data_IF_050303577918
#
_entry.id   IF_050303577918
#
_cell.length_a   1.000
_cell.length_b   1.000
_cell.length_c   1.000
_cell.angle_alpha   90.00
_cell.angle_beta   90.00
_cell.angle_gamma   90.00
#
_symmetry.space_group_name_H-M   'P 1'
#
loop_
_entity.id
_entity.type
_entity.pdbx_description
1 polymer ?
#
# COMPACT_ATOMS: atom_id res chain seq x y z
N UNK A 1 12.31 6.10 -13.46
CA UNK A 1 11.76 6.88 -12.93
C UNK A 1 10.24 7.90 -12.95
N UNK A 2 9.75 7.12 -14.38
CA UNK A 2 8.86 7.77 -15.04
C UNK A 2 7.81 6.73 -13.75
N UNK A 3 7.63 5.77 -13.33
CA UNK A 3 7.14 5.06 -12.84
C UNK A 3 6.52 5.49 -11.37
N UNK A 4 7.18 6.22 -10.96
CA UNK A 4 7.08 6.70 -9.51
C UNK A 4 5.82 7.96 -9.40
N UNK A 5 5.68 8.60 -10.32
CA UNK A 5 4.22 9.46 -10.40
C UNK A 5 3.06 9.23 -10.44
N UNK A 6 2.81 7.84 -10.80
CA UNK A 6 1.31 7.53 -10.22
C UNK A 6 1.76 6.96 -9.08
N UNK A 7 2.50 5.90 -8.33
CA UNK A 7 2.28 5.62 -7.18
C UNK A 7 2.63 6.43 -6.05
N UNK A 8 3.42 8.36 -6.04
CA UNK A 8 2.90 8.81 -5.44
C UNK A 8 1.91 9.88 -5.12
N UNK A 9 0.85 9.82 -6.24
CA UNK A 9 -0.68 10.25 -6.30
C UNK A 9 -1.34 9.46 -5.64
N UNK A 10 -1.03 8.08 -5.95
CA UNK A 10 -1.53 6.78 -4.68
C UNK A 10 -1.37 6.92 -3.82
N UNK A 11 0.35 7.12 -3.01
CA UNK A 11 0.67 7.38 -1.68
C UNK A 11 0.03 8.24 -0.99
N UNK A 12 -0.72 9.59 -1.84
CA UNK A 12 -0.99 11.18 -1.22
C UNK A 12 -2.45 9.85 -0.41
N UNK A 13 -3.04 9.22 -0.81
CA UNK A 13 -4.47 8.33 -0.61
C UNK A 13 -4.25 7.78 0.58
N UNK A 14 -3.00 6.83 0.73
CA UNK A 14 -2.50 5.86 1.57
C UNK A 14 -1.68 6.47 2.53
N UNK A 15 -0.92 7.18 2.19
CA UNK A 15 -0.08 7.72 3.54
C UNK A 15 -0.17 7.97 5.14
N UNK A 16 -1.45 7.35 5.35
CA UNK A 16 -2.32 7.67 7.02
C UNK A 16 -2.27 6.09 7.16
N UNK A 17 -1.33 4.98 6.80
CA UNK A 17 -1.57 3.73 6.83
C UNK A 17 -0.09 3.63 7.94
N UNK A 18 1.01 4.23 8.47
CA UNK A 18 1.68 3.97 8.83
C UNK A 18 1.20 3.42 10.82
N UNK A 19 0.86 2.41 10.64
CA UNK A 19 0.87 1.32 11.46
C UNK A 19 0.85 0.21 10.57
N UNK A 20 2.28 -0.01 10.65
CA UNK A 20 2.60 -1.59 10.15
C UNK A 20 1.66 -2.70 11.18
N UNK A 21 0.43 -3.56 10.26
CA UNK A 21 0.16 -4.53 10.56
C UNK A 21 -0.56 -5.36 9.00
N UNK A 22 0.54 -6.20 8.11
CA UNK A 22 0.44 -6.65 6.86
C UNK A 22 0.02 -7.71 7.82
N UNK A 23 -1.05 -8.28 7.26
CA UNK A 23 -2.01 -9.91 7.23
C UNK A 23 -3.27 -9.65 6.74
N UNK A 24 -3.16 -10.72 5.46
CA UNK A 24 -3.58 -11.64 4.31
C UNK A 24 -5.08 -12.55 5.67
N UNK A 25 -6.16 -12.24 5.60
CA UNK A 25 -6.76 -13.25 5.93
C UNK A 25 -8.27 -13.24 5.13
N UNK A 26 -7.67 -14.11 4.39
CA UNK A 26 -9.34 -14.94 3.25
C UNK A 26 -10.03 -16.01 4.94
N UNK A 27 -11.51 -15.37 4.46
CA UNK A 27 -12.38 -16.73 5.02
C UNK A 27 -13.96 -16.22 3.76
N UNK A 28 -13.68 -17.72 2.93
CA UNK A 28 -14.59 -17.94 2.21
C UNK A 28 -15.56 -18.67 2.84
N UNK A 29 -17.02 -18.40 3.65
CA UNK A 29 -17.67 -19.14 4.12
C UNK A 29 -19.10 -19.35 3.63
N UNK A 30 -19.16 -20.92 3.02
CA UNK A 30 -19.58 -21.95 2.78
C UNK A 30 -21.21 -22.00 2.70
N UNK A 31 -22.19 -21.70 1.66
CA UNK A 31 -23.08 -21.87 1.87
C UNK A 31 -24.07 -22.76 1.14
N UNK A 32 -24.03 -24.17 1.69
CA UNK A 32 -24.64 -25.52 1.11
C UNK A 32 -25.96 -25.68 0.55
N UNK A 33 -25.66 -25.88 -0.96
CA UNK A 33 -27.31 -26.45 -1.31
C UNK A 33 -27.55 -27.80 -0.89
N UNK A 34 -28.50 -28.31 -0.30
CA UNK A 34 -28.94 -29.51 -0.35
C UNK A 34 -30.00 -30.32 -1.50
N UNK A 35 -28.95 -31.22 -2.38
CA UNK A 35 -30.35 -32.18 -3.45
C UNK A 35 -31.22 -32.83 -2.65
N UNK A 36 -32.31 -32.81 -3.15
CA UNK A 36 -33.28 -34.17 -2.76
C UNK A 36 -34.95 -34.43 -3.52
N UNK A 37 -34.57 -34.43 -4.92
CA UNK A 37 -35.11 -35.86 -5.38
C UNK A 37 -36.84 -35.33 -5.93
N UNK A 38 -37.00 -36.69 -6.98
CA UNK A 38 -38.49 -36.98 -7.91
C UNK A 38 -39.36 -36.02 -7.86
N UNK A 39 -39.86 -35.69 -9.44
CA UNK A 39 -40.23 -36.47 -10.63
C UNK A 39 -41.92 -35.70 -10.69
N UNK A 40 -42.54 -35.51 -12.00
CA UNK A 40 -41.95 -36.15 -13.03
C UNK A 40 -42.62 -35.64 -14.12
N UNK A 41 -42.32 -36.17 -16.10
CA UNK A 41 -41.74 -35.09 -16.77
C UNK A 41 -43.13 -34.68 -17.98
N UNK A 42 -43.17 -33.32 -19.00
CA UNK A 42 -43.84 -33.27 -20.08
C UNK A 42 -42.88 -32.34 -20.93
N UNK A 43 -42.67 -31.35 -22.19
CA UNK A 43 -42.85 -32.18 -22.95
C UNK A 43 -42.43 -31.29 -23.93
N UNK A 44 -41.64 -31.82 -25.23
CA UNK A 44 -40.92 -31.34 -26.06
C UNK A 44 -41.64 -30.56 -26.77
N UNK A 45 -41.48 -29.05 -27.60
CA UNK A 45 -41.22 -29.04 -28.69
C UNK A 45 -40.33 -27.92 -29.46
N UNK A 46 -40.12 -28.49 -30.13
CA UNK A 46 -39.01 -27.82 -30.94
C UNK A 46 -39.25 -26.15 -32.13
N UNK A 47 -38.54 -25.52 -32.10
CA UNK A 47 -38.56 -24.30 -32.72
C UNK A 47 -37.76 -23.56 -32.57
N UNK A 48 -36.87 -23.56 -33.89
CA UNK A 48 -35.44 -22.70 -34.00
C UNK A 48 -36.25 -21.92 -35.31
N UNK A 49 -35.59 -20.32 -35.70
CA UNK A 49 -34.98 -19.32 -35.04
C UNK A 49 -36.02 -18.35 -36.04
N UNK A 50 -36.62 -17.73 -35.31
CA UNK A 50 -36.90 -16.07 -35.66
C UNK A 50 -35.63 -15.03 -36.00
N UNK A 51 -35.51 -14.43 -36.66
CA UNK A 51 -34.70 -13.16 -36.99
C UNK A 51 -35.44 -11.90 -36.97
N UNK A 52 -34.50 -11.40 -35.97
CA UNK A 52 -34.65 -9.93 -35.13
C UNK A 52 -33.55 -9.19 -35.82
N UNK A 53 -33.85 -7.78 -36.62
CA UNK A 53 -33.50 -6.81 -37.09
C UNK A 53 -33.15 -5.79 -36.20
N UNK A 54 -32.37 -5.40 -35.98
CA UNK A 54 -31.76 -3.97 -34.67
C UNK A 54 -32.63 -2.88 -34.56
N UNK A 55 -32.99 -2.45 -33.37
CA UNK A 55 -33.65 -1.79 -32.90
C UNK A 55 -33.87 -1.42 -31.95
N UNK A 56 -33.58 -0.21 -31.44
CA UNK A 56 -33.64 0.44 -30.05
C UNK A 56 -33.91 -0.29 -28.49
N UNK A 57 -32.44 -0.52 -28.25
CA UNK A 57 -31.76 -0.57 -26.62
C UNK A 57 -32.44 0.67 -26.22
N UNK A 58 -33.35 0.36 -25.02
CA UNK A 58 -33.50 2.01 -24.30
C UNK A 58 -32.48 1.71 -23.27
N UNK A 59 -31.48 2.96 -23.66
CA UNK A 59 -30.41 3.23 -23.13
C UNK A 59 -30.00 2.76 -21.75
N UNK A 60 -29.68 1.58 -21.32
CA UNK A 60 -28.86 1.89 -19.79
C UNK A 60 -27.61 3.47 -19.78
N UNK A 61 -27.66 3.76 -18.60
CA UNK A 61 -27.24 5.23 -18.92
C UNK A 61 -25.22 4.62 -18.77
N UNK A 62 -24.99 4.68 -19.72
CA UNK A 62 -23.40 3.99 -20.48
C UNK A 62 -22.93 5.00 -19.82
N UNK A 63 -22.05 4.16 -18.53
CA UNK A 63 -20.72 5.59 -18.31
C UNK A 63 -19.85 5.64 -19.28
N UNK A 64 -19.22 7.36 -19.11
CA UNK A 64 -18.74 7.98 -19.26
C UNK A 64 -17.74 7.42 -20.30
N UNK A 65 -17.15 8.08 -21.36
CA UNK A 65 -15.77 7.55 -21.94
C UNK A 65 -14.74 7.07 -20.76
N UNK A 66 -14.15 5.60 -21.09
CA UNK A 66 -13.14 5.63 -20.16
C UNK A 66 -11.98 6.24 -20.06
N UNK A 67 -11.63 6.82 -21.36
CA UNK A 67 -10.28 7.66 -21.59
C UNK A 67 -10.23 9.26 -21.00
N UNK A 68 -11.49 9.71 -21.50
CA UNK A 68 -11.99 11.58 -20.35
C UNK A 68 -11.88 10.81 -18.93
N UNK A 69 -12.52 9.87 -18.35
CA UNK A 69 -12.52 9.82 -16.90
C UNK A 69 -11.00 9.75 -16.57
N UNK A 70 -10.46 8.91 -17.18
CA UNK A 70 -8.20 9.19 -17.32
C UNK A 70 -7.96 10.25 -17.19
N UNK A 71 -8.51 10.88 -18.44
CA UNK A 71 -7.83 12.78 -18.30
C UNK A 71 -8.29 13.11 -17.63
N UNK A 72 -9.26 13.31 -16.92
CA UNK A 72 -9.74 14.36 -15.52
C UNK A 72 -9.24 14.18 -14.68
N UNK A 73 -8.65 12.67 -13.94
CA UNK A 73 -7.75 12.85 -12.84
C UNK A 73 -6.64 12.81 -13.52
N UNK A 74 -5.86 13.04 -14.56
CA UNK A 74 -4.36 13.11 -14.43
C UNK A 74 -4.05 14.98 -14.60
N UNK A 75 -5.22 15.40 -15.38
CA UNK A 75 -5.40 16.69 -15.38
C UNK A 75 -5.46 17.41 -13.98
N UNK A 76 -6.41 16.64 -13.07
CA UNK A 76 -6.68 16.80 -11.81
C UNK A 76 -5.53 17.16 -10.79
N UNK A 77 -4.35 16.12 -11.09
CA UNK A 77 -3.13 15.96 -10.70
C UNK A 77 -2.31 17.27 -10.84
N UNK A 78 -1.83 17.23 -12.49
CA UNK A 78 -1.61 18.27 -13.00
C UNK A 78 -1.30 20.03 -12.37
N UNK A 79 -2.86 20.11 -12.52
CA UNK A 79 -3.72 21.09 -11.64
C UNK A 79 -3.35 21.54 -10.41
N UNK A 80 -2.82 20.35 -9.60
CA UNK A 80 -2.71 20.44 -7.99
C UNK A 80 -4.08 20.48 -7.17
N UNK A 81 -4.81 19.64 -8.11
CA UNK A 81 -6.63 19.79 -7.14
C UNK A 81 -7.16 18.48 -6.88
N UNK A 82 -6.55 17.84 -5.57
CA UNK A 82 -7.05 16.57 -5.17
C UNK A 82 -8.54 16.32 -5.02
N UNK A 83 -9.05 17.46 -5.02
CA UNK A 83 -10.84 16.79 -5.76
C UNK A 83 -10.92 16.44 -6.49
N UNK A 84 -10.75 16.28 -7.46
CA UNK A 84 -10.33 15.40 -8.85
C UNK A 84 -9.86 14.13 -8.54
N UNK A 85 -9.06 14.01 -8.28
CA UNK A 85 -9.00 12.54 -7.29
C UNK A 85 -10.18 11.82 -6.33
N UNK A 86 -10.31 12.47 -5.48
CA UNK A 86 -11.27 12.00 -5.15
C UNK A 86 -12.78 12.01 -5.35
N UNK A 87 -12.77 12.59 -6.57
CA UNK A 87 -14.17 11.86 -7.41
C UNK A 87 -13.79 11.00 -8.23
N UNK A 88 -12.72 11.06 -8.59
CA UNK A 88 -12.25 9.47 -9.23
C UNK A 88 -12.84 8.29 -8.48
N UNK A 89 -12.82 8.53 -7.33
CA UNK A 89 -12.98 7.33 -6.55
C UNK A 89 -14.71 7.43 -6.51
N UNK A 90 -14.92 5.71 -7.36
CA UNK A 90 -16.75 4.96 -6.67
C UNK A 90 -16.71 5.90 -5.45
N UNK A 91 -18.17 5.37 -5.54
CA UNK A 91 -19.07 5.71 -4.16
C UNK A 91 -18.69 5.17 -3.25
N UNK A 92 -19.22 4.02 -3.37
CA UNK A 92 -18.33 2.95 -2.25
C UNK A 92 -17.14 3.23 -1.59
N UNK A 93 -15.84 3.21 -2.21
CA UNK A 93 -14.79 3.51 -1.63
C UNK A 93 -14.77 5.23 -0.71
N UNK A 94 -15.68 5.90 -1.29
CA UNK A 94 -15.25 7.72 -0.35
C UNK A 94 -16.22 7.34 0.87
N UNK A 95 -17.66 6.52 0.95
CA UNK A 95 -18.07 6.18 2.08
C UNK A 95 -17.36 5.51 2.92
N UNK A 96 -16.49 4.14 2.40
CA UNK A 96 -15.89 3.24 3.08
C UNK A 96 -14.21 4.25 3.60
N UNK A 97 -13.43 4.88 3.14
CA UNK A 97 -12.42 6.10 3.50
C UNK A 97 -13.24 6.57 4.37
N UNK A 98 -14.51 7.43 4.12
CA UNK A 98 -15.27 8.24 5.36
C UNK A 98 -15.49 7.15 6.27
N UNK A 99 -15.39 5.99 6.38
CA UNK A 99 -16.34 5.51 7.76
C UNK A 99 -15.07 5.13 8.42
N UNK A 100 -13.86 4.49 8.16
CA UNK A 100 -12.73 3.90 8.14
C UNK A 100 -12.11 5.23 9.30
N UNK A 101 -12.07 6.47 8.89
CA UNK A 101 -11.66 7.40 9.20
C UNK A 101 -12.04 7.88 10.54
N UNK A 102 -13.31 7.76 10.43
CA UNK A 102 -14.50 7.73 11.67
C UNK A 102 -14.31 7.11 12.43
N UNK A 103 -14.04 5.71 11.99
CA UNK A 103 -14.26 4.78 12.99
C UNK A 103 -13.08 4.59 13.91
N UNK A 104 -11.91 5.02 13.43
CA UNK A 104 -10.71 5.53 13.84
C UNK A 104 -10.50 6.41 14.78
N UNK A 105 -10.96 7.49 14.44
CA UNK A 105 -11.68 8.34 15.56
C UNK A 105 -12.33 7.75 16.84
N UNK A 106 -13.36 7.50 16.63
CA UNK A 106 -14.25 7.09 17.59
C UNK A 106 -13.38 5.93 18.61
N UNK A 107 -12.01 5.48 18.41
CA UNK A 107 -11.41 4.32 19.26
C UNK A 107 -10.05 4.91 19.46
N UNK A 108 -9.66 6.51 18.96
CA UNK A 108 -8.37 6.72 19.26
C UNK A 108 -8.76 7.34 20.68
N UNK A 109 -7.77 7.62 21.46
CA UNK A 109 -7.72 8.66 22.49
C UNK A 109 -7.47 9.93 22.17
N UNK A 110 -8.05 11.07 22.47
CA UNK A 110 -7.77 12.55 22.27
C UNK A 110 -6.47 12.77 22.55
N UNK A 111 -6.19 12.39 24.13
CA UNK A 111 -5.12 13.31 24.83
C UNK A 111 -3.77 12.90 23.89
N UNK A 112 -3.62 11.22 23.58
CA UNK A 112 -2.76 10.53 22.61
C UNK A 112 -2.58 11.06 21.31
N UNK A 113 -3.64 11.21 20.89
CA UNK A 113 -3.84 11.55 19.43
C UNK A 113 -3.19 13.65 19.27
N UNK A 114 -3.80 14.32 19.99
CA UNK A 114 -3.47 15.80 20.19
C UNK A 114 -1.79 15.56 20.45
N UNK A 115 -0.98 15.22 21.53
CA UNK A 115 0.09 15.06 22.26
C UNK A 115 0.83 14.54 20.48
N UNK A 116 0.64 13.58 20.24
CA UNK A 116 1.30 12.88 18.76
C UNK A 116 1.39 14.11 17.66
N UNK A 117 0.38 14.76 17.62
CA UNK A 117 0.15 15.78 16.36
C UNK A 117 1.52 17.23 17.27
N UNK A 118 1.25 17.44 18.47
CA UNK A 118 2.37 18.16 19.35
C UNK A 118 3.82 17.38 18.89
N UNK A 119 4.02 16.48 19.16
CA UNK A 119 5.82 16.13 19.03
C UNK A 119 6.26 16.03 17.84
N UNK A 120 5.40 15.60 16.56
CA UNK A 120 5.13 15.83 15.02
C UNK A 120 5.64 17.23 15.02
N UNK A 121 5.14 17.92 15.18
CA UNK A 121 5.28 19.53 14.76
C UNK A 121 6.47 19.75 15.29
N UNK A 122 6.85 19.11 16.43
CA UNK A 122 8.26 19.54 17.20
C UNK A 122 9.52 19.05 16.59
N UNK A 123 9.70 17.69 15.81
CA UNK A 123 10.21 17.04 15.07
C UNK A 123 10.53 17.99 13.63
N UNK A 124 9.15 18.29 13.17
CA UNK A 124 9.28 19.24 12.38
C UNK A 124 10.27 20.71 12.62
N UNK A 125 10.04 21.32 13.61
CA UNK A 125 10.66 22.16 13.68
C UNK A 125 12.42 21.70 14.17
N UNK A 126 12.69 20.82 14.77
CA UNK A 126 14.51 19.90 14.73
C UNK A 126 14.63 20.04 13.29
N UNK A 127 13.76 19.60 12.02
CA UNK A 127 14.24 19.04 10.88
C UNK A 127 14.66 20.71 10.29
N UNK A 128 13.90 21.70 10.38
CA UNK A 128 14.38 22.85 10.02
C UNK A 128 15.20 23.59 10.73
N UNK A 129 15.60 23.53 12.10
CA UNK A 129 16.47 24.22 12.92
C UNK A 129 18.14 23.11 12.41
N UNK A 130 17.63 22.25 12.57
CA UNK A 130 19.08 20.66 12.38
C UNK A 130 19.31 20.38 10.85
N UNK A 131 18.71 21.19 9.96
CA UNK A 131 18.78 20.76 8.50
C UNK A 131 20.56 20.19 8.14
N UNK A 132 21.50 21.19 8.42
CA UNK A 132 22.90 20.67 8.11
C UNK A 132 23.07 19.11 9.09
N UNK A 133 22.73 19.24 10.19
CA UNK A 133 23.11 17.59 11.25
C UNK A 133 22.19 17.23 10.50
N UNK A 134 21.01 16.79 9.77
CA UNK A 134 20.58 15.78 9.44
C UNK A 134 20.87 15.40 7.84
N UNK A 135 20.96 16.08 7.21
CA UNK A 135 21.61 16.20 5.64
C UNK A 135 22.47 15.56 5.48
N UNK A 136 23.59 16.05 6.52
CA UNK A 136 24.63 15.85 6.65
C UNK A 136 25.36 13.91 7.44
N UNK A 137 24.37 13.86 8.14
CA UNK A 137 24.14 12.43 8.60
C UNK A 137 24.57 10.51 8.33
N UNK A 138 25.82 10.55 8.90
CA UNK A 138 26.04 9.23 7.84
C UNK A 138 25.31 7.88 8.29
N UNK A 139 24.43 8.35 9.63
CA UNK A 139 23.38 7.03 9.78
C UNK A 139 22.04 7.35 9.39
N UNK A 140 21.94 8.36 8.36
CA UNK A 140 20.24 8.33 7.73
C UNK A 140 20.33 8.32 5.97
N UNK A 141 19.37 7.29 5.99
CA UNK A 141 19.30 7.37 4.42
C UNK A 141 19.12 7.91 3.93
N UNK A 142 18.97 9.38 4.04
CA UNK A 142 18.75 11.04 3.28
C UNK A 142 20.12 10.84 2.29
N UNK A 143 21.25 10.51 2.52
CA UNK A 143 22.11 10.38 1.78
C UNK A 143 22.29 9.72 0.51
N UNK A 144 20.82 8.92 0.39
CA UNK A 144 20.82 8.44 -0.86
C UNK A 144 19.85 8.89 -1.73
N UNK A 145 19.55 10.31 -1.41
CA UNK A 145 19.29 10.86 -2.06
C UNK A 145 20.09 11.75 -2.98
N UNK A 146 19.44 12.51 -3.83
CA UNK A 146 20.38 13.63 -4.55
C UNK A 146 19.86 15.00 -3.45
N UNK A 147 21.18 14.97 -3.39
CA UNK A 147 21.86 15.99 -1.96
C UNK A 147 21.40 17.40 -2.66
N UNK A 148 21.35 18.07 -3.75
CA UNK A 148 21.32 18.95 -4.32
C UNK A 148 19.44 18.92 -4.16
N UNK A 149 18.63 18.23 -5.14
CA UNK A 149 17.70 18.38 -4.71
C UNK A 149 17.21 18.24 -3.85
N UNK A 150 16.81 17.60 -2.56
CA UNK A 150 16.69 17.44 -1.46
C UNK A 150 17.33 19.08 -0.80
N UNK A 151 18.61 19.76 -0.41
CA UNK A 151 19.12 20.86 -0.37
C UNK A 151 17.96 21.89 -0.59
N UNK A 152 17.79 22.18 -1.87
CA UNK A 152 17.27 23.17 -2.79
C UNK A 152 15.79 22.86 -2.08
N UNK A 153 14.51 22.02 -1.79
CA UNK A 153 13.92 21.53 -1.47
C UNK A 153 13.53 21.75 -0.40
N UNK A 154 14.57 21.75 1.03
CA UNK A 154 14.20 21.55 2.38
C UNK A 154 13.08 22.00 2.63
N UNK A 155 12.63 23.31 2.44
CA UNK A 155 11.95 24.34 3.11
C UNK A 155 10.23 23.62 2.45
N UNK A 156 10.42 23.52 1.50
CA UNK A 156 9.10 22.86 0.53
C UNK A 156 8.33 21.87 1.13
N UNK A 157 9.52 20.56 1.48
CA UNK A 157 9.22 19.95 2.28
C UNK A 157 9.06 19.67 3.08
N UNK A 158 9.25 20.37 4.48
CA UNK A 158 8.63 20.93 5.51
C UNK A 158 7.35 21.37 5.68
N UNK A 159 7.60 22.51 4.36
CA UNK A 159 5.84 23.11 4.79
C UNK A 159 4.93 21.86 4.48
N UNK A 160 4.91 21.02 3.06
CA UNK A 160 4.24 19.68 3.35
C UNK A 160 3.86 19.18 4.17
N UNK A 161 4.88 19.12 5.34
CA UNK A 161 4.21 18.38 6.58
C UNK A 161 3.84 19.60 7.46
N UNK A 162 4.04 20.52 7.29
CA UNK A 162 3.42 21.29 8.27
C UNK A 162 1.89 21.68 7.60
N UNK A 163 1.62 21.72 6.48
CA UNK A 163 0.33 21.25 5.84
C UNK A 163 -0.75 20.17 6.68
N UNK A 164 -0.01 18.93 6.75
CA UNK A 164 -1.09 18.36 6.89
C UNK A 164 -0.87 18.18 8.42
N UNK A 165 -0.01 18.93 9.28
CA UNK A 165 0.12 18.97 11.05
C UNK A 165 -0.85 20.02 11.67
N UNK A 166 -1.39 20.81 10.42
CA UNK A 166 -1.88 21.89 10.67
C UNK A 166 -3.40 21.50 10.46
N UNK A 167 -3.15 20.71 9.72
CA UNK A 167 -5.14 20.57 9.14
C UNK A 167 -5.94 19.78 10.38
N UNK A 168 -7.19 19.94 9.65
CA UNK A 168 -8.60 18.51 10.28
C UNK A 168 -8.22 17.77 10.95
N UNK A 169 -7.05 17.23 10.23
CA UNK A 169 -6.57 15.58 10.78
C UNK A 169 -5.46 15.69 12.37
N UNK A 170 -5.50 16.77 12.63
CA UNK A 170 -4.52 17.18 13.77
C UNK A 170 -5.91 16.78 15.44
N UNK A 171 -6.93 16.71 14.91
CA UNK A 171 -7.76 16.40 16.13
C UNK A 171 -8.92 15.80 15.98
N UNK A 172 -9.01 15.04 16.64
CA UNK A 172 -9.76 13.16 16.71
C UNK A 172 -11.28 13.64 16.60
N UNK A 173 -11.56 15.01 17.17
CA UNK A 173 -13.52 15.64 17.16
C UNK A 173 -13.74 15.87 15.52
N UNK A 174 -12.60 16.32 14.62
CA UNK A 174 -12.83 16.41 13.68
C UNK A 174 -12.48 15.20 12.81
N UNK A 175 -12.10 14.42 13.29
CA UNK A 175 -11.72 13.72 12.64
C UNK A 175 -12.86 12.50 12.68
N UNK A 176 -13.64 12.59 13.36
CA UNK A 176 -15.03 11.71 13.94
C UNK A 176 -16.04 12.48 12.88
N UNK A 177 -15.97 13.91 12.25
CA UNK A 177 -16.64 14.25 11.77
C UNK A 177 -16.31 13.78 10.21
N UNK A 178 -15.02 13.57 9.92
CA UNK A 178 -14.27 13.50 8.25
C UNK A 178 -15.20 13.26 7.19
N UNK A 179 -15.06 14.66 6.74
CA UNK A 179 -14.88 14.29 4.76
C UNK A 179 -14.42 14.57 3.86
N UNK A 180 -14.20 13.44 3.51
CA UNK A 180 -13.04 13.18 2.26
C UNK A 180 -13.36 14.29 1.52
N UNK A 181 -14.37 14.27 0.85
CA UNK A 181 -14.70 15.38 -0.08
C UNK A 181 -13.94 16.90 0.24
N UNK A 182 -14.44 17.55 0.97
CA UNK A 182 -13.90 18.47 1.78
C UNK A 182 -12.64 18.87 2.32
N UNK A 183 -12.10 17.78 2.53
CA UNK A 183 -10.32 17.82 2.92
C UNK A 183 -9.59 17.70 1.80
N UNK A 184 -10.43 16.41 0.52
CA UNK A 184 -9.51 16.27 -0.62
C UNK A 184 -9.40 18.47 -1.69
N UNK A 185 -10.15 18.63 -1.05
CA UNK A 185 -10.59 19.95 -2.05
C UNK A 185 -10.21 20.89 -0.88
N UNK A 186 -9.82 21.48 0.54
CA UNK A 186 -9.04 22.22 1.14
C UNK A 186 -7.62 21.25 0.98
N UNK A 187 -7.82 20.86 2.17
CA UNK A 187 -5.72 20.54 2.83
C UNK A 187 -4.97 19.40 1.68
N UNK A 188 -5.81 18.41 0.85
CA UNK A 188 -5.51 17.76 0.08
C UNK A 188 -5.02 18.73 -1.52
N UNK A 189 -5.86 19.98 -1.92
CA UNK A 189 -5.34 20.45 -2.86
C UNK A 189 -4.17 21.60 -2.60
N UNK A 190 -4.23 21.67 -1.40
CA UNK A 190 -3.00 22.62 -0.70
C UNK A 190 -1.76 21.59 -0.45
N UNK A 191 -1.98 20.68 -0.11
CA UNK A 191 -1.18 19.35 -0.33
C UNK A 191 -0.52 18.98 -1.57
N UNK A 192 -1.34 18.77 -2.86
CA UNK A 192 -1.04 18.17 -4.07
C UNK A 192 -0.17 19.50 -5.05
N UNK A 193 -1.04 21.27 -4.48
CA UNK A 193 -0.04 21.96 -5.38
C UNK A 193 1.30 22.12 -4.58
N UNK A 194 1.72 22.08 -3.32
CA UNK A 194 2.96 21.85 -2.90
C UNK A 194 3.55 20.88 -3.59
N UNK A 195 3.52 19.48 -3.77
CA UNK A 195 3.80 18.59 -4.03
C UNK A 195 3.90 19.50 -5.55
N UNK A 196 3.05 19.46 -6.86
CA UNK A 196 3.46 19.81 -8.18
C UNK A 196 3.96 20.61 -7.89
N UNK A 197 4.82 21.89 -7.14
CA UNK A 197 5.76 22.41 -7.14
C UNK A 197 7.36 22.19 -7.21
N UNK A 198 7.01 21.01 -5.82
CA UNK A 198 8.31 20.72 -5.59
C UNK A 198 8.63 19.80 -7.38
N UNK A 199 7.75 18.92 -7.65
CA UNK A 199 7.95 18.12 -8.83
C UNK A 199 8.52 18.93 -10.05
N UNK A 200 7.77 20.42 -10.50
CA UNK A 200 7.77 20.99 -11.55
C UNK A 200 9.31 21.40 -11.18
N UNK A 201 10.15 21.51 -10.16
CA UNK A 201 11.97 21.84 -10.33
C UNK A 201 12.49 20.62 -10.21
N UNK A 202 12.00 19.66 -10.39
CA UNK A 202 12.67 18.11 -10.96
C UNK A 202 12.82 18.15 -13.22
N UNK A 203 14.17 17.59 -12.97
CA UNK A 203 14.43 17.19 -14.05
C UNK A 203 13.18 16.85 -14.98
N UNK A 204 12.67 16.93 -16.13
CA UNK A 204 11.78 16.14 -16.87
C UNK A 204 10.26 16.32 -16.01
N UNK A 205 9.67 17.14 -15.12
CA UNK A 205 8.63 17.33 -13.86
C UNK A 205 7.67 16.17 -14.34
N UNK A 206 7.73 15.01 -13.31
CA UNK A 206 7.17 13.48 -13.51
C UNK A 206 5.90 14.17 -13.18
N UNK A 207 5.41 14.89 -12.38
CA UNK A 207 3.87 15.15 -12.24
C UNK A 207 3.31 15.84 -13.45
N UNK A 208 3.67 16.83 -14.09
CA UNK A 208 3.28 17.90 -14.66
C UNK A 208 2.88 17.52 -16.33
N UNK A 209 3.87 16.11 -16.52
CA UNK A 209 3.68 15.67 -17.46
C UNK A 209 2.45 14.69 -18.10
N UNK A 210 1.89 14.46 -16.97
CA UNK A 210 0.96 13.17 -16.49
C UNK A 210 -0.23 13.63 -17.82
N UNK A 211 -0.40 14.67 -17.85
CA UNK A 211 -1.99 14.92 -18.47
C UNK A 211 -1.62 14.98 -19.76
N UNK A 212 -0.11 14.97 -20.04
CA UNK A 212 0.28 15.42 -21.62
C UNK A 212 0.64 13.52 -22.24
N UNK A 213 0.00 12.72 -21.37
CA UNK A 213 -0.19 11.06 -21.67
C UNK A 213 -0.88 10.73 -22.66
N UNK A 214 -0.49 10.19 -24.08
CA UNK A 214 -1.04 9.73 -24.66
C UNK A 214 -2.18 8.35 -23.89
N UNK A 215 -3.74 8.66 -24.38
CA UNK A 215 -4.35 7.37 -23.76
C UNK A 215 -4.97 7.19 -24.77
N UNK A 216 -5.26 5.49 -25.10
CA UNK A 216 -5.53 4.99 -26.26
C UNK A 216 -6.46 3.85 -25.71
N UNK A 217 -7.26 3.69 -26.31
CA UNK A 217 -8.52 2.65 -25.58
C UNK A 217 -8.16 1.28 -26.59
N UNK A 218 -7.87 0.29 -26.07
CA UNK A 218 -7.98 -0.94 -27.04
C UNK A 218 -8.85 -1.88 -27.33
N UNK A 219 -10.13 -1.54 -26.40
CA UNK A 219 -11.42 -2.47 -26.52
C UNK A 219 -11.90 -1.76 -24.97
N UNK A 220 -13.34 -2.04 -25.81
CA UNK A 220 -14.55 -1.35 -24.49
C UNK A 220 -15.48 -2.06 -24.61
N UNK A 221 -16.07 -2.58 -23.82
CA UNK A 221 -17.27 -3.33 -23.35
C UNK A 221 -18.44 -2.35 -22.63
N UNK A 222 -19.69 -2.37 -22.59
CA UNK A 222 -20.35 -1.81 -21.49
C UNK A 222 -19.79 -1.59 -19.64
N UNK A 223 -19.37 -2.37 -19.43
CA UNK A 223 -18.53 -2.68 -17.93
C UNK A 223 -17.11 -2.89 -18.19
N UNK A 224 -16.12 -3.36 -19.10
CA UNK A 224 -14.84 -3.03 -19.21
C UNK A 224 -14.44 -2.47 -20.22
N UNK A 225 -13.40 -1.93 -19.68
CA UNK A 225 -12.16 -1.55 -21.15
C UNK A 225 -10.64 -2.23 -20.68
N UNK A 226 -9.92 -1.68 -21.73
CA UNK A 226 -8.28 -1.73 -21.72
C UNK A 226 -8.00 -0.54 -22.28
N UNK A 227 -7.16 0.10 -21.18
CA UNK A 227 -6.49 1.23 -21.83
C UNK A 227 -5.24 1.10 -21.51
N UNK A 228 -4.22 2.15 -22.55
CA UNK A 228 -2.62 2.01 -22.47
C UNK A 228 -2.90 3.57 -22.51
N UNK A 229 -2.07 3.93 -21.56
CA UNK A 229 -1.67 5.53 -20.95
C UNK A 229 -0.38 5.38 -20.73
N UNK A 230 0.24 6.43 -21.42
CA UNK A 230 1.87 6.91 -21.56
C UNK A 230 2.83 6.15 -22.75
N UNK A 231 2.39 5.12 -23.58
CA UNK A 231 3.11 4.94 -24.81
C UNK A 231 2.76 5.40 -26.02
N UNK A 232 4.21 6.23 -26.35
CA UNK A 232 3.78 6.40 -28.43
C UNK A 232 3.64 5.37 -29.26
N UNK A 233 3.13 5.51 -30.09
CA UNK A 233 3.46 4.34 -31.13
C UNK A 233 4.77 3.68 -31.15
N UNK A 234 5.70 2.99 -31.48
CA UNK A 234 6.87 2.74 -31.73
C UNK A 234 6.99 3.40 -33.46
N UNK A 235 8.30 4.13 -33.39
CA UNK A 235 8.82 5.07 -34.22
C UNK A 235 9.53 3.40 -35.09
N UNK A 236 8.98 3.57 -36.28
CA UNK A 236 9.82 1.96 -36.86
C UNK A 236 11.29 1.96 -36.77
N UNK A 237 11.39 0.49 -35.78
CA UNK A 237 12.80 0.21 -35.81
C UNK A 237 13.08 -0.06 -34.52
N UNK A 238 11.94 0.61 -33.22
CA UNK A 238 12.57 0.05 -31.85
C UNK A 238 11.74 -0.65 -31.25
N UNK A 239 11.53 -2.08 -30.67
CA UNK A 239 10.68 -2.59 -29.83
C UNK A 239 10.76 -1.71 -28.44
N UNK A 240 9.49 -0.98 -28.02
CA UNK A 240 9.00 -0.30 -26.79
C UNK A 240 8.70 -1.82 -26.00
N UNK A 241 9.51 -2.08 -24.06
CA UNK A 241 8.85 -3.10 -23.81
C UNK A 241 7.40 -2.76 -23.21
N UNK A 242 6.57 -3.83 -23.81
CA UNK A 242 5.29 -3.60 -23.73
C UNK A 242 4.64 -3.68 -22.81
N UNK A 243 4.23 -2.10 -21.86
CA UNK A 243 3.08 -2.35 -21.10
C UNK A 243 2.18 -2.88 -21.25
N UNK A 244 1.42 -3.81 -20.94
CA UNK A 244 -0.19 -4.70 -21.16
C UNK A 244 -1.14 -3.32 -20.89
N UNK A 245 -2.03 -3.33 -21.91
CA UNK A 245 -2.88 -2.52 -21.13
C UNK A 245 -3.83 -2.30 -19.90
N UNK A 246 -3.34 -1.39 -19.23
CA UNK A 246 -4.90 -1.37 -18.20
C UNK A 246 -5.86 -1.59 -18.32
N UNK A 247 -6.48 -2.71 -17.48
CA UNK A 247 -7.80 -2.93 -17.13
C UNK A 247 -8.25 -2.23 -16.56
N UNK A 248 -9.81 -1.70 -16.62
CA UNK A 248 -11.09 -0.91 -16.29
C UNK A 248 -12.27 -1.41 -15.93
N UNK A 249 -12.69 -1.01 -14.99
CA UNK A 249 -14.12 -2.11 -14.90
C UNK A 249 -15.03 -0.83 -14.32
N UNK A 250 -16.13 -0.75 -14.61
CA UNK A 250 -17.61 0.13 -14.16
C UNK A 250 -17.70 -0.15 -12.73
N UNK A 251 -17.52 0.73 -11.85
CA UNK A 251 -18.39 0.48 -10.26
C UNK A 251 -18.81 2.01 -10.10
N UNK A 252 -19.84 1.76 -9.40
CA UNK A 252 -21.46 2.78 -8.92
C UNK A 252 -21.02 3.79 -10.44
N UNK A 253 -21.10 3.62 -11.58
CA UNK A 253 -21.32 3.95 -12.96
C UNK A 253 -20.00 4.98 -13.44
N UNK A 254 -18.75 4.28 -12.71
CA UNK A 254 -17.71 4.81 -13.03
C UNK A 254 -16.52 4.30 -13.31
N UNK A 255 -15.79 4.55 -14.34
CA UNK A 255 -14.67 3.87 -14.69
C UNK A 255 -13.73 3.88 -13.55
N UNK A 256 -12.81 2.44 -13.22
CA UNK A 256 -11.44 2.41 -12.06
C UNK A 256 -11.01 1.10 -12.47
N UNK A 257 -9.68 1.66 -12.90
CA UNK A 257 -8.65 0.14 -12.34
C UNK A 257 -8.98 -0.70 -11.94
N UNK A 258 -8.92 -2.16 -12.49
CA UNK A 258 -9.29 -3.24 -11.69
C UNK A 258 -8.27 -3.59 -10.49
N UNK A 259 -6.94 -2.82 -10.73
CA UNK A 259 -6.18 -3.59 -9.91
C UNK A 259 -5.55 -2.34 -8.72
N UNK A 260 -6.53 -1.18 -8.99
CA UNK A 260 -6.35 -0.23 -8.26
C UNK A 260 -7.83 -0.86 -7.19
N UNK A 261 -8.86 -1.37 -7.87
CA UNK A 261 -10.14 -1.75 -6.70
C UNK A 261 -9.44 -2.65 -6.00
N UNK A 262 -8.74 -3.93 -6.59
CA UNK A 262 -8.17 -4.93 -5.50
C UNK A 262 -7.71 -4.57 -4.45
N UNK A 263 -6.61 -3.39 -4.76
CA UNK A 263 -5.90 -2.92 -3.96
C UNK A 263 -6.45 -2.24 -2.91
N UNK A 264 -7.21 -1.46 -3.28
CA UNK A 264 -8.19 -0.50 -2.26
C UNK A 264 -8.98 -1.57 -1.20
N UNK A 265 -9.65 -2.69 -2.06
CA UNK A 265 -10.54 -3.37 -1.25
C UNK A 265 -9.49 -3.77 -0.04
N UNK A 266 -8.79 -4.59 -0.64
CA UNK A 266 -7.38 -5.09 1.01
C UNK A 266 -7.02 -3.84 1.93
N UNK A 267 -6.43 -2.81 1.32
CA UNK A 267 -6.09 -1.74 1.49
C UNK A 267 -7.39 -1.42 2.97
N UNK A 268 -8.36 -0.89 2.60
CA UNK A 268 -9.82 -0.84 3.77
C UNK A 268 -9.92 -2.36 4.75
N UNK A 269 -9.97 -3.37 4.04
CA UNK A 269 -9.81 -4.14 5.43
C UNK A 269 -8.91 -4.70 6.23
N UNK A 270 -8.35 -4.29 5.69
CA UNK A 270 -6.78 -4.29 6.84
C UNK A 270 -6.41 -3.09 7.38
N UNK A 271 -7.09 -2.10 6.86
CA UNK A 271 -7.62 -0.73 7.90
C UNK A 271 -8.54 -0.92 8.82
N UNK A 272 -9.80 -1.87 8.48
CA UNK A 272 -10.87 -2.22 9.14
C UNK A 272 -10.56 -3.09 10.48
N UNK A 273 -9.87 -4.26 10.18
CA UNK A 273 -8.99 -5.11 10.84
C UNK A 273 -7.99 -4.36 12.04
N UNK A 274 -7.20 -3.93 11.34
CA UNK A 274 -6.16 -2.80 12.41
C UNK A 274 -7.18 -1.54 13.45
N UNK A 275 -7.97 -0.86 12.84
CA UNK A 275 -9.20 -0.27 13.89
C UNK A 275 -9.61 -1.65 15.06
N UNK A 276 -10.35 -2.78 14.19
CA UNK A 276 -10.99 -3.64 15.18
C UNK A 276 -9.88 -4.24 16.40
N UNK A 277 -8.72 -4.20 15.89
CA UNK A 277 -7.66 -4.98 16.74
C UNK A 277 -7.14 -3.97 18.05
N UNK A 278 -6.97 -2.52 17.47
CA UNK A 278 -6.86 -1.52 18.56
C UNK A 278 -7.29 -1.73 19.69
N UNK A 279 -6.58 -1.71 20.91
CA UNK A 279 -7.15 -1.64 22.30
C UNK A 279 -7.77 -0.96 22.38
N UNK A 280 -9.22 -0.67 23.01
CA UNK A 280 -9.64 0.17 23.36
C UNK A 280 -8.69 1.52 23.83
N UNK A 281 -8.20 2.62 23.09
CA UNK A 281 -7.45 3.18 23.99
C UNK A 281 -7.60 3.90 24.96
N UNK A 282 -8.95 3.91 25.36
CA UNK A 282 -9.83 4.33 26.89
C UNK A 282 -9.38 3.01 27.83
N UNK A 283 -8.49 1.94 27.74
CA UNK A 283 -7.76 1.22 29.04
C UNK A 283 -6.67 2.05 29.32
N UNK A 284 -6.51 1.86 30.88
CA UNK A 284 -5.51 3.12 31.46
C UNK A 284 -4.46 2.22 31.19
N UNK A 285 -3.90 0.78 30.97
CA UNK A 285 -2.94 0.69 30.28
C UNK A 285 -2.47 0.98 29.35
N UNK A 286 -3.28 0.78 27.98
CA UNK A 286 -2.67 0.98 26.98
C UNK A 286 -2.74 2.38 26.50
N UNK A 287 -3.67 3.50 27.37
CA UNK A 287 -2.95 4.77 27.52
C UNK A 287 -1.56 4.98 28.27
N UNK A 288 -0.98 4.44 29.35
CA UNK A 288 -0.19 4.78 29.71
C UNK A 288 0.90 4.13 29.48
N UNK A 289 0.84 2.76 28.14
CA UNK A 289 2.02 2.48 27.24
C UNK A 289 2.60 4.16 26.14
N UNK A 290 0.66 3.91 25.54
CA UNK A 290 1.43 5.16 24.88
C UNK A 290 1.68 6.66 25.15
N UNK A 291 1.78 7.52 26.70
CA UNK A 291 1.96 7.86 26.57
C UNK A 291 3.75 7.92 26.80
N UNK A 292 4.26 6.80 27.84
CA UNK A 292 5.64 6.84 27.55
C UNK A 292 6.07 6.18 26.38
N UNK A 293 5.85 6.17 25.10
CA UNK A 293 6.49 6.37 23.92
C UNK A 293 6.23 7.75 23.74
N UNK A 294 5.43 8.79 24.05
CA UNK A 294 5.69 10.17 23.64
C UNK A 294 6.36 11.29 24.90
N UNK A 295 6.65 10.40 25.85
CA UNK A 295 7.38 10.84 27.27
C UNK A 295 9.09 10.81 26.49
N UNK A 296 9.04 9.22 25.81
CA UNK A 296 10.59 8.73 25.49
C UNK A 296 10.77 9.89 23.89
N UNK A 297 9.88 10.21 23.17
CA UNK A 297 10.43 10.65 21.92
C UNK A 297 10.50 12.36 22.44
N UNK A 298 9.19 12.99 23.45
CA UNK A 298 9.72 14.85 23.95
C UNK A 298 11.05 14.67 24.40
N UNK A 299 11.64 13.60 25.07
CA UNK A 299 13.06 13.66 25.96
C UNK A 299 14.06 13.65 24.57
N UNK A 300 13.86 12.75 24.20
CA UNK A 300 14.75 12.38 22.59
C UNK A 300 14.64 13.97 21.64
N UNK A 301 13.51 14.63 21.56
CA UNK A 301 13.73 15.75 20.90
C UNK A 301 14.18 16.84 21.20
N UNK A 302 14.05 16.69 22.45
CA UNK A 302 14.85 17.67 23.73
C UNK A 302 16.57 17.52 23.26
N UNK A 303 17.03 16.16 22.95
CA UNK A 303 18.88 16.03 23.38
C UNK A 303 18.85 16.59 21.82
N UNK A 304 17.94 16.59 20.74
CA UNK A 304 18.29 16.40 19.39
C UNK A 304 18.33 18.33 19.65
N UNK A 305 17.13 18.94 20.33
CA UNK A 305 17.52 20.18 19.78
C UNK A 305 18.71 21.14 20.35
N UNK A 306 19.63 20.49 21.54
CA UNK A 306 20.49 21.32 22.05
C UNK A 306 21.80 20.32 21.62
N UNK A 307 21.66 19.53 20.31
CA UNK A 307 22.89 19.14 19.99
C UNK A 307 23.44 20.52 18.92
N UNK A 308 24.27 20.77 18.91
CA UNK A 308 24.93 21.98 18.13
C UNK A 308 26.24 21.10 17.65
N UNK A 309 26.33 19.81 17.55
CA UNK A 309 27.52 19.49 17.04
C UNK A 309 27.23 18.20 16.30
N UNK A 310 27.34 17.51 15.34
CA UNK A 310 27.07 16.14 14.76
C UNK A 310 27.32 14.75 15.27
N UNK A 311 28.32 14.97 16.48
CA UNK A 311 28.70 14.13 17.39
C UNK A 311 27.42 13.86 18.61
N UNK A 312 26.97 15.16 18.45
CA UNK A 312 26.06 15.38 19.75
C UNK A 312 24.52 14.71 19.53
N UNK A 313 24.61 15.30 17.73
CA UNK A 313 23.10 14.73 17.30
C UNK A 313 23.09 13.54 17.31
N UNK A 314 24.33 12.93 16.46
CA UNK A 314 24.26 10.90 16.08
C UNK A 314 24.08 10.20 17.62
N UNK A 315 25.15 11.12 18.45
CA UNK A 315 24.48 10.22 19.92
C UNK A 315 23.20 10.53 20.54
N UNK A 316 22.38 11.73 20.25
CA UNK A 316 20.90 12.12 20.60
C UNK A 316 20.16 11.02 20.03
N UNK A 317 20.30 10.86 18.27
CA UNK A 317 19.89 10.21 17.41
C UNK A 317 19.98 8.63 18.00
N UNK A 318 21.07 7.80 18.27
CA UNK A 318 21.12 6.98 18.65
C UNK A 318 20.74 6.03 20.36
N UNK A 319 20.71 7.03 20.93
CA UNK A 319 20.04 6.63 22.08
C UNK A 319 18.63 7.12 21.76
N UNK A 320 17.85 7.98 21.37
CA UNK A 320 16.66 7.87 20.72
C UNK A 320 15.81 6.58 20.37
N UNK A 321 16.67 6.19 19.04
CA UNK A 321 16.21 4.40 18.88
C UNK A 321 16.32 3.83 20.55
N UNK A 322 17.55 3.85 20.94
CA UNK A 322 17.20 2.43 22.20
C UNK A 322 16.08 3.16 23.48
N UNK A 323 15.66 4.24 22.91
CA UNK A 323 14.38 4.62 23.74
C UNK A 323 13.24 4.44 23.35
N UNK A 324 13.47 4.74 22.53
CA UNK A 324 11.85 5.01 21.39
C UNK A 324 11.56 3.21 21.40
N UNK A 325 12.46 2.33 20.70
CA UNK A 325 11.74 1.39 19.73
C UNK A 325 11.11 0.27 20.66
N UNK A 326 12.17 -0.11 21.85
CA UNK A 326 11.67 -1.13 22.50
C UNK A 326 10.04 -0.61 22.95
N UNK A 327 9.75 0.49 23.27
CA UNK A 327 8.59 1.27 23.74
C UNK A 327 7.41 0.81 22.96
N UNK A 328 7.84 1.39 21.25
CA UNK A 328 6.84 0.95 20.61
C UNK A 328 6.62 -0.02 20.46
N UNK A 329 7.81 -1.01 20.09
CA UNK A 329 7.22 -2.66 20.72
C UNK A 329 6.40 -3.00 21.26
N UNK A 330 6.78 -2.46 22.87
CA UNK A 330 5.73 -2.98 23.91
C UNK A 330 4.39 -2.23 23.36
N UNK A 331 3.74 -0.93 23.76
CA UNK A 331 2.96 -0.55 23.36
C UNK A 331 1.62 -1.30 22.12
N UNK A 332 2.84 -1.94 21.13
CA UNK A 332 1.96 -2.37 20.00
C UNK A 332 1.74 -3.84 19.97
N UNK A 333 2.14 -4.68 21.32
CA UNK A 333 1.64 -5.86 21.72
C UNK A 333 0.74 -5.91 22.76
N UNK A 334 -0.21 -6.79 22.52
CA UNK A 334 -1.59 -7.00 23.74
C UNK A 334 -0.85 -7.54 25.31
N UNK A 335 -1.40 -7.47 25.90
CA UNK A 335 -0.72 -7.18 27.17
C UNK A 335 -0.87 -8.96 27.97
N UNK A 336 -1.21 -9.90 26.94
CA UNK A 336 -1.59 -10.98 27.81
C UNK A 336 -1.56 -12.41 26.79
N UNK A 337 -1.34 -12.12 25.79
CA UNK A 337 -1.06 -13.19 24.44
C UNK A 337 0.13 -13.84 24.85
N UNK A 338 0.64 -15.27 25.01
CA UNK A 338 1.59 -15.53 24.53
C UNK A 338 1.59 -15.54 22.78
N UNK A 339 2.73 -15.45 22.54
CA UNK A 339 2.84 -15.34 21.21
C UNK A 339 2.36 -16.46 20.16
N UNK A 340 1.49 -17.19 20.04
CA UNK A 340 0.98 -17.67 18.84
C UNK A 340 0.10 -16.72 17.57
N UNK A 341 1.81 -16.29 17.27
CA UNK A 341 1.33 -15.43 15.73
C UNK A 341 0.66 -16.88 14.84
N UNK A 342 -0.24 -16.59 14.55
CA UNK A 342 -1.39 -16.71 13.74
C UNK A 342 -1.42 -16.09 12.58
N UNK A 343 -0.55 -14.75 12.17
CA UNK A 343 -0.23 -14.16 10.85
C UNK A 343 0.70 -14.85 10.20
N UNK A 344 0.35 -15.82 9.32
CA UNK A 344 0.90 -16.28 8.24
C UNK A 344 1.36 -14.93 7.11
N UNK A 345 2.79 -15.44 7.52
CA UNK A 345 3.90 -14.36 6.17
C UNK A 345 3.93 -15.03 5.17
N UNK A 346 4.08 -14.59 4.00
CA UNK A 346 4.65 -15.48 2.56
C UNK A 346 5.99 -15.51 2.34
N UNK A 347 7.03 -16.23 2.33
CA UNK A 347 8.20 -16.11 1.74
C UNK A 347 8.17 -17.08 0.41
N UNK A 348 9.19 -16.52 -0.19
CA UNK A 348 9.49 -17.00 -1.62
C UNK A 348 10.84 -17.79 -1.31
N UNK A 349 10.80 -18.87 -2.06
CA UNK A 349 11.86 -19.58 -2.45
C UNK A 349 12.22 -20.36 -3.57
N UNK A 350 13.32 -19.66 -4.31
CA UNK A 350 13.45 -19.70 -5.67
C UNK A 350 14.52 -21.11 -5.34
N UNK A 351 13.87 -22.14 -5.79
CA UNK A 351 14.67 -23.33 -6.61
C UNK A 351 15.70 -23.06 -7.60
N UNK A 352 16.95 -23.25 -8.25
CA UNK A 352 17.70 -22.64 -9.14
C UNK A 352 18.18 -23.93 -9.93
N UNK A 353 18.37 -24.08 -10.96
CA UNK A 353 18.83 -25.11 -11.60
C UNK A 353 16.99 -25.85 -12.51
N UNK A 354 17.55 -26.93 -13.29
CA UNK A 354 16.77 -27.61 -13.78
C UNK A 354 16.45 -28.90 -12.64
N UNK A 355 14.95 -29.10 -12.48
CA UNK A 355 14.47 -29.88 -11.52
C UNK A 355 13.28 -30.57 -12.27
N UNK A 356 13.74 -31.83 -12.28
CA UNK A 356 12.64 -32.98 -12.96
C UNK A 356 11.53 -32.48 -12.19
N UNK A 357 10.34 -32.70 -12.46
CA UNK A 357 9.06 -32.72 -12.24
C UNK A 357 8.34 -33.62 -10.78
N UNK A 358 9.42 -34.78 -10.71
CA UNK A 358 9.44 -35.62 -9.75
C UNK A 358 9.84 -35.10 -8.37
N UNK A 359 10.95 -34.71 -8.37
CA UNK A 359 11.78 -34.19 -7.56
C UNK A 359 11.59 -32.71 -7.29
N UNK A 360 10.96 -31.86 -7.92
CA UNK A 360 10.02 -30.47 -8.03
C UNK A 360 8.83 -30.82 -6.92
N UNK A 361 7.95 -31.48 -7.38
CA UNK A 361 7.02 -32.22 -6.19
C UNK A 361 7.16 -32.78 -4.87
N UNK A 362 8.52 -33.18 -4.91
CA UNK A 362 9.23 -33.29 -3.29
C UNK A 362 9.62 -32.43 -2.99
N UNK A 363 10.37 -31.46 -3.27
CA UNK A 363 11.00 -30.47 -2.50
C UNK A 363 9.74 -29.50 -2.19
N UNK A 364 8.34 -28.78 -3.25
CA UNK A 364 7.50 -28.29 -2.81
C UNK A 364 6.83 -29.37 -0.97
N UNK A 365 6.64 -30.40 -1.41
CA UNK A 365 5.57 -30.71 -0.20
C UNK A 365 6.35 -30.79 1.24
N UNK A 366 8.12 -31.27 1.10
CA UNK A 366 8.83 -30.49 2.24
C UNK A 366 8.51 -29.42 2.31
N UNK A 367 9.18 -27.98 1.67
CA UNK A 367 8.76 -26.69 1.88
C UNK A 367 7.16 -26.00 2.69
N UNK A 368 6.39 -27.36 2.35
CA UNK A 368 5.19 -26.84 3.00
C UNK A 368 5.25 -27.14 4.31
N UNK A 369 5.65 -28.22 4.40
CA UNK A 369 6.01 -29.00 5.56
C UNK A 369 6.81 -28.27 6.73
N UNK A 370 8.18 -27.88 6.20
CA UNK A 370 9.03 -26.88 6.89
C UNK A 370 8.33 -25.38 6.75
N UNK A 371 7.46 -24.92 6.28
CA UNK A 371 6.71 -23.60 6.54
C UNK A 371 5.33 -23.52 7.17
N UNK A 372 5.18 -24.86 7.97
CA UNK A 372 3.55 -25.63 8.27
C UNK A 372 2.67 -24.94 7.57
N UNK A 373 2.24 -24.53 6.36
CA UNK A 373 1.58 -23.76 5.64
C UNK A 373 0.41 -24.77 5.39
N UNK A 374 -0.87 -24.47 5.87
CA UNK A 374 -1.78 -25.53 5.08
C UNK A 374 -2.48 -24.83 3.98
N UNK A 375 -1.66 -23.68 3.08
CA UNK A 375 -2.80 -22.96 1.98
C UNK A 375 -1.66 -23.88 1.03
N UNK A 376 -1.74 -24.04 -0.21
CA UNK A 376 -1.61 -24.33 -1.51
C UNK A 376 -0.64 -23.15 -2.27
N UNK A 377 0.90 -23.87 -2.35
CA UNK A 377 1.63 -22.26 -2.25
C UNK A 377 1.77 -22.58 -4.09
N UNK A 378 1.91 -20.80 -4.28
CA UNK A 378 1.69 -20.01 -5.43
C UNK A 378 3.19 -20.70 -6.32
N UNK A 379 3.52 -21.48 -7.35
CA UNK A 379 4.27 -22.04 -8.59
C UNK A 379 4.81 -21.72 -9.36
N UNK A 380 5.62 -20.69 -10.05
CA UNK A 380 6.03 -20.35 -11.64
C UNK A 380 7.51 -20.98 -11.54
N UNK A 381 6.92 -22.04 -12.38
CA UNK A 381 8.61 -22.48 -13.23
C UNK A 381 8.64 -21.87 -14.36
N UNK A 382 10.19 -21.83 -14.73
CA UNK A 382 10.89 -21.21 -15.32
C UNK A 382 11.94 -22.38 -16.21
N UNK A 383 12.52 -22.62 -17.54
CA UNK A 383 13.75 -23.82 -17.84
C UNK A 383 15.17 -23.83 -16.33
N UNK A 384 15.37 -22.71 -15.75
CA UNK A 384 16.51 -22.31 -14.93
C UNK A 384 16.03 -22.34 -13.71
N UNK A 385 14.57 -21.81 -13.13
CA UNK A 385 14.21 -21.80 -11.96
C UNK A 385 13.11 -21.73 -11.02
N UNK A 386 12.52 -22.62 -10.52
CA UNK A 386 11.21 -22.79 -9.59
C UNK A 386 10.57 -21.80 -8.77
N UNK A 387 9.92 -21.01 -8.60
CA UNK A 387 9.79 -20.03 -7.80
C UNK A 387 8.56 -21.03 -6.79
N UNK A 388 8.96 -20.47 -5.28
CA UNK A 388 7.12 -21.19 -4.50
C UNK A 388 7.19 -20.12 -3.47
N UNK A 389 6.19 -19.84 -3.65
CA UNK A 389 6.01 -18.72 -2.84
C UNK A 389 4.32 -19.68 -1.37
N UNK A 390 5.13 -19.73 -0.20
CA UNK A 390 4.35 -20.31 1.03
C UNK A 390 4.10 -19.70 1.59
N UNK A 391 2.93 -19.16 2.58
CA UNK A 391 2.48 -18.77 3.43
C UNK A 391 3.13 -19.44 4.67
N UNK A 392 3.34 -18.91 5.75
CA UNK A 392 4.40 -18.78 7.23
C UNK A 392 4.27 -18.37 7.98
N UNK A 393 4.27 -19.17 9.34
CA UNK A 393 4.27 -18.48 10.22
C UNK A 393 6.29 -18.21 11.65
N UNK A 394 6.54 -19.20 10.35
CA UNK A 394 7.87 -19.85 10.27
C UNK A 394 8.82 -18.45 10.72
N UNK A 395 10.31 -18.45 11.10
CA UNK A 395 10.93 -18.03 11.18
C UNK A 395 12.12 -17.73 9.20
N UNK A 396 12.54 -17.37 9.19
CA UNK A 396 13.28 -17.65 7.52
C UNK A 396 14.12 -18.77 8.24
N UNK A 397 14.73 -18.49 9.25
CA UNK A 397 15.81 -19.15 9.83
C UNK A 397 15.60 -21.04 9.94
N UNK A 398 14.45 -21.22 10.33
CA UNK A 398 13.74 -22.28 10.49
C UNK A 398 13.78 -22.97 9.65
N UNK A 399 13.00 -22.35 8.27
CA UNK A 399 13.22 -22.82 6.93
C UNK A 399 14.01 -23.17 6.33
N UNK A 400 15.25 -22.02 6.62
CA UNK A 400 16.97 -22.60 6.32
C UNK A 400 17.57 -23.80 6.72
N UNK A 401 17.32 -24.02 8.30
CA UNK A 401 17.40 -24.42 9.10
C UNK A 401 17.50 -26.36 8.73
N UNK A 402 16.02 -26.09 8.13
CA UNK A 402 15.06 -26.97 7.78
C UNK A 402 15.21 -27.64 6.26
N UNK A 403 15.49 -27.18 5.13
CA UNK A 403 15.93 -27.54 4.14
C UNK A 403 17.41 -28.19 3.72
N UNK A 404 17.11 -29.80 3.90
CA UNK A 404 18.01 -30.31 3.39
C UNK A 404 18.22 -30.87 2.16
N UNK A 405 17.27 -30.60 1.34
CA UNK A 405 17.65 -31.20 -0.66
C UNK A 405 18.45 -30.16 -1.34
N UNK A 406 19.01 -29.31 -1.01
CA UNK A 406 19.74 -28.36 -1.49
C UNK A 406 20.51 -27.52 -0.63
N UNK A 407 21.29 -26.86 -1.37
CA UNK A 407 22.35 -25.92 -0.65
C UNK A 407 21.46 -24.13 -0.77
N UNK A 408 21.61 -23.59 0.38
CA UNK A 408 20.96 -22.34 -0.05
C UNK A 408 22.55 -21.40 0.22
N UNK A 409 22.36 -20.70 -1.30
CA UNK A 409 23.45 -19.85 -1.64
C UNK A 409 22.94 -18.27 -1.69
N UNK A 410 21.77 -18.25 -1.18
CA UNK A 410 21.24 -16.69 -0.62
C UNK A 410 20.12 -16.62 0.00
N UNK A 411 20.14 -15.86 1.13
CA UNK A 411 19.16 -15.43 2.00
C UNK A 411 18.88 -14.01 2.05
N UNK A 412 17.41 -13.62 1.51
CA UNK A 412 17.24 -11.70 1.55
C UNK A 412 16.05 -11.51 2.71
N UNK A 413 16.37 -11.20 3.59
CA UNK A 413 15.60 -11.46 4.92
C UNK A 413 14.38 -9.69 4.85
N UNK A 414 14.45 -8.93 3.71
CA UNK A 414 14.02 -7.87 3.63
C UNK A 414 13.02 -8.36 2.85
N UNK A 415 13.27 -8.41 1.82
CA UNK A 415 12.42 -9.39 0.60
C UNK A 415 12.00 -10.58 1.29
N UNK A 416 11.78 -11.27 2.53
CA UNK A 416 11.93 -12.88 2.82
C UNK A 416 11.91 -13.60 1.02
N UNK A 417 13.36 -14.14 1.00
CA UNK A 417 13.42 -14.60 -0.13
C UNK A 417 14.72 -15.45 0.04
N UNK A 418 14.45 -16.95 -0.09
CA UNK A 418 15.55 -17.97 -0.37
C UNK A 418 15.54 -18.20 -1.42
N UNK A 419 17.54 -18.63 -1.54
CA UNK A 419 17.77 -19.45 -2.75
C UNK A 419 18.57 -20.23 -2.38
N UNK A 420 17.63 -21.78 -3.49
CA UNK A 420 18.25 -22.65 -3.03
C UNK A 420 18.80 -23.25 -4.01
N UNK A 421 19.90 -24.14 -4.25
CA UNK A 421 20.57 -25.44 -5.60
C UNK A 421 19.91 -26.82 -5.20
N UNK A 422 19.07 -27.01 -5.33
CA UNK A 422 18.90 -28.39 -5.31
C UNK A 422 19.94 -29.48 -5.59
N UNK A 423 20.09 -30.39 -4.76
CA UNK A 423 21.30 -31.61 -4.86
C UNK A 423 22.61 -31.25 -5.08
N UNK A 424 22.96 -30.07 -4.30
CA UNK A 424 24.01 -29.74 -3.21
C UNK A 424 23.53 -30.03 -1.57
N UNK A 425 24.35 -30.93 -1.09
CA UNK A 425 24.19 -31.31 0.51
C UNK A 425 25.06 -30.19 1.22
N UNK A 426 24.44 -29.71 2.10
CA UNK A 426 25.70 -28.56 2.82
C UNK A 426 26.33 -29.44 3.76
#
# INVERSE_FOLDING_TARGET
MRRWGLLLVLLAVGAYGLVGCGGDTDNSGDSRVPTGDNGPPAEQTDGQPATVKPGDSKGDPTAEDPSLAVRRVLQGVQDGNAAAIWTFLPSRYQRQINALVRNFAGKMDAKIWNRTFVSLKRLVDIARTKKGLLIDNPGLPLRELDQKQLDENWPALLELFDTLLTSELKDVKTLATFDGKAFSAGTGTQFLKQLRAISSNEQGDPLGQLADSQITVVDRTSDQARLRIGEVEPTEGEEPPPLPPSQFIVIDGQWFPSDLSAALDETLRLGNDSIAAMPEAGTAASRKKWLAVLDALDTSATALEKADSPDAFNKALADAQLAVIPLLVAASTPADEPRTSNVATSITVVLQGSIDEKARRDHIATLRILAKSDEVPDVTSSNDATTVILSTSQSIQVIVDGIKFGKVTRIDERKRTITVVPGQLQ
#
